data_IF_428259527665
#
_entry.id   IF_428259527665
#
_cell.length_a   1.000
_cell.length_b   1.000
_cell.length_c   1.000
_cell.angle_alpha   90.00
_cell.angle_beta   90.00
_cell.angle_gamma   90.00
#
_symmetry.space_group_name_H-M   'P 1'
#
loop_
_entity.id
_entity.type
_entity.pdbx_description
1 polymer ?
#
# COMPACT_ATOMS: atom_id res chain seq x y z
N UNK A 1 -13.78 11.01 6.19
CA UNK A 1 -12.74 10.11 7.06
C UNK A 1 -12.73 8.88 6.77
N UNK A 2 -11.84 8.13 7.18
CA UNK A 2 -11.16 6.94 6.34
C UNK A 2 -10.84 6.22 7.99
N UNK A 3 -10.69 4.87 8.11
CA UNK A 3 -10.11 3.68 8.80
C UNK A 3 -8.51 3.73 9.04
N UNK A 4 -8.10 4.00 10.04
CA UNK A 4 -6.58 3.63 10.38
C UNK A 4 -6.62 2.44 11.40
N UNK A 5 -5.84 1.63 10.80
CA UNK A 5 -5.04 0.36 11.32
C UNK A 5 -3.99 1.04 11.49
N UNK A 6 -3.49 0.46 13.34
CA UNK A 6 -1.85 0.00 13.71
C UNK A 6 -1.86 -1.28 13.46
N UNK A 7 -0.34 -1.50 12.69
CA UNK A 7 0.46 -2.66 12.80
C UNK A 7 1.65 -2.66 13.83
N UNK A 8 1.13 -1.88 15.14
CA UNK A 8 2.25 -1.58 16.44
C UNK A 8 3.42 -2.74 16.39
N UNK A 9 3.01 -4.25 15.81
CA UNK A 9 3.82 -5.70 16.38
C UNK A 9 4.48 -5.82 15.20
N UNK A 10 3.76 -5.35 13.67
CA UNK A 10 4.48 -5.38 13.00
C UNK A 10 3.66 -6.98 12.18
N UNK A 11 2.94 -7.54 12.94
CA UNK A 11 2.33 -8.90 12.17
C UNK A 11 1.46 -8.62 10.70
N UNK A 12 1.29 -7.43 10.34
CA UNK A 12 0.73 -7.42 9.40
C UNK A 12 1.90 -7.48 8.02
N UNK A 13 2.56 -6.25 8.41
CA UNK A 13 4.39 -6.35 7.93
C UNK A 13 4.62 -7.61 7.37
N UNK A 14 4.83 -8.41 8.57
CA UNK A 14 5.54 -9.57 8.24
C UNK A 14 4.62 -10.87 7.31
N UNK A 15 3.60 -10.80 7.87
CA UNK A 15 2.50 -11.57 6.83
C UNK A 15 2.79 -11.40 5.81
N UNK A 16 2.69 -9.94 4.97
CA UNK A 16 2.90 -9.82 3.60
C UNK A 16 4.45 -9.43 3.13
N UNK A 17 5.46 -9.66 3.90
CA UNK A 17 7.17 -9.16 3.71
C UNK A 17 6.82 -7.68 2.87
N UNK A 18 6.57 -6.48 4.10
CA UNK A 18 6.33 -5.66 3.30
C UNK A 18 7.62 -5.05 3.70
N UNK A 19 8.05 -3.98 2.56
CA UNK A 19 9.06 -3.20 2.61
C UNK A 19 9.27 -2.58 3.66
N UNK A 20 10.47 -2.53 4.45
CA UNK A 20 10.66 -2.02 6.21
C UNK A 20 12.22 -1.07 5.76
N UNK A 21 12.44 -0.33 6.94
CA UNK A 21 13.94 0.39 6.92
C UNK A 21 13.66 0.45 8.50
N UNK A 22 15.32 0.38 8.85
CA UNK A 22 15.56 0.89 10.22
C UNK A 22 15.82 2.37 10.31
N UNK A 23 15.40 3.25 11.58
CA UNK A 23 15.90 4.21 11.82
C UNK A 23 15.77 4.15 13.08
N UNK A 24 16.98 4.74 14.38
CA UNK A 24 17.10 4.81 15.43
C UNK A 24 17.04 3.79 16.44
N UNK A 25 16.92 2.18 16.02
CA UNK A 25 16.90 1.12 16.08
C UNK A 25 15.45 0.52 16.01
N UNK A 26 14.53 1.44 15.45
CA UNK A 26 13.32 0.70 15.63
C UNK A 26 13.23 0.73 13.83
N UNK A 27 12.24 -0.40 13.70
CA UNK A 27 11.79 -0.76 12.07
C UNK A 27 10.35 -0.02 11.46
N UNK A 28 10.29 0.18 10.59
CA UNK A 28 9.64 0.99 9.85
C UNK A 28 8.80 0.48 8.61
N UNK A 29 7.64 1.13 8.32
CA UNK A 29 7.16 0.44 7.02
C UNK A 29 7.71 1.54 5.90
N UNK A 30 8.42 1.20 5.12
CA UNK A 30 8.29 1.79 3.90
C UNK A 30 7.06 2.14 3.15
N UNK A 31 6.76 3.75 2.81
CA UNK A 31 5.76 4.08 2.34
C UNK A 31 5.24 3.10 0.76
N UNK A 32 4.05 2.23 1.12
CA UNK A 32 3.41 1.35 0.17
C UNK A 32 1.94 1.39 -0.36
N UNK A 33 1.20 1.35 -1.14
CA UNK A 33 -0.15 1.43 -0.81
C UNK A 33 -0.37 0.20 -1.89
N UNK A 34 -1.43 -0.61 -1.45
CA UNK A 34 -1.63 -2.10 -1.86
C UNK A 34 -3.63 -1.84 -1.90
N UNK A 35 -4.23 -2.57 -3.46
CA UNK A 35 -5.05 -2.87 -4.05
C UNK A 35 -5.84 -4.39 -3.81
N UNK A 36 -6.66 -4.08 -3.00
CA UNK A 36 -7.00 -5.52 -2.32
C UNK A 36 -7.94 -5.55 -2.82
N UNK A 37 -8.57 -6.82 -3.20
CA UNK A 37 -9.92 -7.39 -3.25
C UNK A 37 -10.09 -8.86 -3.07
N UNK A 38 -11.01 -9.21 -2.57
CA UNK A 38 -11.34 -10.40 -2.39
C UNK A 38 -10.34 -11.43 -1.36
N UNK A 39 -10.25 -10.67 -0.88
CA UNK A 39 -8.49 -10.92 0.03
C UNK A 39 -7.36 -11.27 -0.74
N UNK A 40 -7.29 -10.59 -2.27
CA UNK A 40 -6.18 -11.15 -3.08
C UNK A 40 -5.51 -9.35 -3.40
N UNK A 41 -4.44 -9.63 -2.83
CA UNK A 41 -3.48 -8.02 -3.48
C UNK A 41 -3.64 -8.14 -5.12
N UNK A 42 -4.34 -7.30 -5.66
CA UNK A 42 -4.24 -6.81 -7.32
C UNK A 42 -3.58 -5.49 -7.72
N UNK A 43 -2.77 -5.04 -7.06
CA UNK A 43 -1.78 -3.98 -7.26
C UNK A 43 -0.61 -3.75 -5.98
N UNK A 44 0.48 -3.49 -6.58
CA UNK A 44 1.48 -2.88 -4.78
C UNK A 44 1.58 -2.06 -5.98
N UNK A 45 2.40 -0.92 -4.89
CA UNK A 45 2.71 0.51 -5.48
C UNK A 45 3.82 0.72 -4.56
N UNK A 46 4.80 0.33 -5.01
CA UNK A 46 6.31 0.74 -4.28
C UNK A 46 7.27 0.69 -5.87
N UNK A 47 8.73 1.47 -5.17
CA UNK A 47 8.16 2.22 -4.52
C UNK A 47 7.56 3.92 -4.62
N UNK A 48 6.72 4.61 -3.43
CA UNK A 48 6.00 5.74 -3.72
C UNK A 48 6.71 6.98 -3.49
N UNK A 49 7.18 7.36 -4.75
CA UNK A 49 7.61 8.96 -4.90
C UNK A 49 7.18 9.19 -6.21
N UNK A 50 6.80 10.98 -6.34
CA UNK A 50 6.84 11.73 -4.93
C UNK A 50 5.57 11.53 -4.47
N UNK A 51 5.37 11.40 -3.06
CA UNK A 51 4.24 10.82 -1.92
C UNK A 51 2.59 11.15 -2.33
N UNK A 52 3.27 12.59 -2.78
CA UNK A 52 1.71 13.92 -2.90
C UNK A 52 0.97 12.92 -4.03
N UNK A 53 1.51 11.79 -4.98
CA UNK A 53 0.96 12.13 -6.93
C UNK A 53 0.39 10.35 -6.17
N UNK A 54 0.51 9.69 -5.30
CA UNK A 54 0.28 8.59 -5.31
C UNK A 54 -1.51 8.18 -5.15
N UNK A 55 -1.93 9.10 -4.92
CA UNK A 55 -3.64 9.02 -4.30
C UNK A 55 -4.12 9.12 -5.95
N UNK A 56 -3.49 10.07 -6.55
CA UNK A 56 -3.77 10.15 -8.24
C UNK A 56 -3.70 9.06 -9.05
N UNK A 57 -2.47 8.43 -9.21
CA UNK A 57 -2.01 6.97 -9.37
C UNK A 57 -3.01 5.73 -9.42
N UNK A 58 -3.28 5.77 -8.59
CA UNK A 58 -4.40 4.60 -7.55
C UNK A 58 -5.74 5.08 -8.24
N UNK A 59 -5.95 6.49 -8.65
CA UNK A 59 -7.14 6.64 -9.02
C UNK A 59 -7.00 6.01 -10.36
N UNK A 60 -6.41 6.61 -11.02
CA UNK A 60 -5.94 6.24 -12.59
C UNK A 60 -5.82 4.65 -13.15
N UNK A 61 -5.49 4.23 -11.65
CA UNK A 61 -5.55 2.46 -11.72
C UNK A 61 -6.87 1.81 -11.92
N UNK A 62 -7.78 2.64 -11.14
CA UNK A 62 -9.18 1.47 -10.57
C UNK A 62 -9.39 2.37 -11.97
N UNK A 63 -9.14 3.23 -12.07
CA UNK A 63 -10.60 3.74 -13.30
C UNK A 63 -10.38 3.02 -14.56
N UNK A 64 -8.64 2.76 -15.20
CA UNK A 64 -8.23 2.06 -16.02
C UNK A 64 -8.91 0.24 -15.79
N UNK A 65 -8.82 0.10 -14.63
CA UNK A 65 -9.08 -1.32 -13.94
C UNK A 65 -10.65 -2.01 -14.56
N UNK A 66 -11.54 -0.64 -14.12
CA UNK A 66 -13.22 -0.45 -14.54
C UNK A 66 -13.62 -0.75 -15.51
N UNK A 67 -12.76 -0.17 -16.54
CA UNK A 67 -13.19 0.10 -17.96
C UNK A 67 -12.53 -1.88 -18.87
N UNK A 68 -11.55 -2.31 -18.28
CA UNK A 68 -11.12 -3.83 -18.61
C UNK A 68 -12.28 -4.50 -18.23
N UNK A 69 -13.07 -3.99 -17.33
CA UNK A 69 -14.10 -5.25 -16.45
C UNK A 69 -15.27 -4.97 -17.05
N UNK A 70 -15.82 -3.97 -17.62
CA UNK A 70 -16.52 -3.81 -18.53
C UNK A 70 -16.77 -3.71 -20.08
#
# INVERSE_FOLDING_TARGET
>A
PFELLSDSDLEFTEALDLPTFEADGQTYIKRTTLIVKDACVEKVFYPVFPPNENAAEVTAWLQKRQEELS
#
